data_IF_936646586388
#
_entry.id   IF_936646586388
#
_cell.length_a   1.000
_cell.length_b   1.000
_cell.length_c   1.000
_cell.angle_alpha   90.00
_cell.angle_beta   90.00
_cell.angle_gamma   90.00
#
_symmetry.space_group_name_H-M   'P 1'
#
loop_
_entity.id
_entity.type
_entity.pdbx_description
1 polymer ?
#
# COMPACT_ATOMS: atom_id res chain seq x y z
N UNK A 1 5.68 -11.26 -1.90
CA UNK A 1 4.24 -11.02 -1.54
C UNK A 1 3.89 -9.97 -0.79
N UNK A 2 3.92 -8.86 -1.09
CA UNK A 2 3.73 -7.80 0.16
C UNK A 2 1.79 -8.01 0.88
N UNK A 3 1.73 -8.09 2.21
CA UNK A 3 0.73 -8.35 2.62
C UNK A 3 0.17 -6.59 3.32
N UNK A 4 -0.79 -6.02 2.38
CA UNK A 4 -1.15 -4.94 2.79
C UNK A 4 -2.21 -4.81 3.53
N UNK A 5 -2.51 -4.42 4.03
CA UNK A 5 -4.32 -4.37 5.04
C UNK A 5 -4.92 -3.04 4.40
N UNK A 6 -6.25 -3.77 3.65
CA UNK A 6 -7.27 -3.11 2.77
C UNK A 6 -8.73 -2.38 3.89
N UNK A 7 -8.81 -1.08 4.48
CA UNK A 7 -9.69 -0.92 5.47
C UNK A 7 -11.06 -0.74 4.89
N UNK A 8 -11.45 -1.16 3.15
CA UNK A 8 -12.66 -1.26 2.58
C UNK A 8 -13.03 -2.58 2.93
N UNK A 9 -11.86 -3.57 2.48
CA UNK A 9 -12.19 -5.05 2.82
C UNK A 9 -12.51 -5.53 4.13
N UNK A 10 -11.46 -4.48 4.91
CA UNK A 10 -11.02 -4.60 6.42
C UNK A 10 -10.08 -6.46 6.24
N UNK A 11 -9.38 -6.92 5.59
CA UNK A 11 -8.83 -8.01 5.19
C UNK A 11 -7.42 -7.54 4.93
N UNK A 12 -6.38 -8.57 5.18
CA UNK A 12 -5.25 -8.27 4.57
C UNK A 12 -5.38 -9.18 3.08
N UNK A 13 -4.91 -8.21 2.28
CA UNK A 13 -4.70 -8.63 0.42
C UNK A 13 -3.16 -8.76 0.24
N UNK A 14 -2.89 -9.72 -0.71
CA UNK A 14 -1.67 -9.94 -1.39
C UNK A 14 -1.52 -8.64 -1.97
N UNK A 15 -0.38 -8.02 -2.16
CA UNK A 15 -0.11 -7.07 -3.43
C UNK A 15 1.12 -7.60 -4.04
N UNK A 16 1.21 -7.79 -5.19
CA UNK A 16 2.26 -8.01 -6.23
C UNK A 16 3.05 -6.75 -6.33
N UNK A 17 2.01 -5.72 -6.64
CA UNK A 17 2.62 -4.66 -7.48
C UNK A 17 2.31 -3.48 -6.13
N UNK A 18 3.67 -3.15 -5.41
CA UNK A 18 3.73 -2.20 -4.64
C UNK A 18 4.91 -1.11 -5.41
N UNK A 19 4.55 0.11 -5.52
CA UNK A 19 5.43 1.41 -5.85
C UNK A 19 6.00 2.01 -4.31
N UNK A 20 7.28 2.07 -4.82
CA UNK A 20 7.72 2.70 -3.74
C UNK A 20 8.09 4.18 -4.02
N UNK A 21 7.43 5.29 -3.01
CA UNK A 21 7.16 6.44 -3.53
C UNK A 21 7.93 7.20 -2.21
N UNK A 22 8.61 8.45 -2.35
CA UNK A 22 9.35 9.39 -1.56
C UNK A 22 8.14 10.60 -1.41
N UNK A 23 7.40 10.59 0.34
CA UNK A 23 6.06 11.62 0.12
C UNK A 23 7.27 13.33 -0.05
N UNK A 24 6.82 14.18 -0.26
CA UNK A 24 7.36 15.45 -0.28
C UNK A 24 7.82 15.89 1.06
N UNK A 25 7.92 15.39 2.19
CA UNK A 25 8.13 15.63 3.55
C UNK A 25 9.18 14.38 3.83
N UNK A 26 9.61 13.73 2.69
CA UNK A 26 11.13 12.89 2.99
C UNK A 26 10.90 11.35 3.18
N UNK A 27 9.85 11.49 3.78
CA UNK A 27 9.61 9.98 4.37
C UNK A 27 9.15 8.93 3.31
N UNK A 28 9.64 7.37 3.54
CA UNK A 28 9.35 6.86 2.16
C UNK A 28 7.60 5.84 2.62
N UNK A 29 7.15 5.95 1.52
CA UNK A 29 6.15 5.00 1.52
C UNK A 29 5.62 3.96 0.01
N UNK A 30 4.72 3.05 0.22
CA UNK A 30 4.36 2.46 -0.57
C UNK A 30 3.13 2.30 -0.90
N UNK A 31 3.00 2.68 -2.25
CA UNK A 31 1.12 2.67 -2.70
C UNK A 31 1.60 1.24 -3.19
N UNK A 32 0.09 1.01 -3.14
CA UNK A 32 -0.31 -0.47 -4.27
C UNK A 32 -2.00 0.12 -4.30
N UNK A 33 -2.65 -1.08 -5.31
CA UNK A 33 -4.15 -1.11 -5.38
C UNK A 33 -4.44 -2.05 -4.24
N UNK A 34 -5.73 -2.20 -3.86
CA UNK A 34 -6.72 -3.53 -3.28
C UNK A 34 -7.12 -4.07 -5.09
N UNK A 35 -6.76 -5.31 -5.07
CA UNK A 35 -7.16 -5.88 -6.46
C UNK A 35 -9.17 -5.91 -6.12
N UNK A 36 -9.50 -6.30 -4.88
CA UNK A 36 -10.78 -6.64 -4.74
C UNK A 36 -12.15 -5.68 -5.20
N UNK A 37 -11.38 -4.09 -4.69
CA UNK A 37 -12.16 -3.02 -4.52
C UNK A 37 -11.36 -1.81 -4.86
N UNK A 38 -10.50 -2.04 -5.96
CA UNK A 38 -9.60 -0.69 -6.58
C UNK A 38 -9.11 0.30 -5.36
N UNK A 39 -9.19 0.11 -4.33
CA UNK A 39 -8.85 1.17 -3.20
C UNK A 39 -7.67 1.52 -3.20
N UNK A 40 -6.77 2.69 -3.33
CA UNK A 40 -5.38 3.06 -3.31
C UNK A 40 -4.59 2.73 -1.80
N UNK A 41 -4.21 2.05 -1.31
CA UNK A 41 -3.85 1.20 -0.47
C UNK A 41 -2.19 2.34 -0.44
N UNK A 42 -1.85 3.18 0.83
CA UNK A 42 -0.54 3.70 1.15
C UNK A 42 -0.23 3.20 2.49
N UNK A 43 1.15 2.45 2.31
CA UNK A 43 1.81 2.11 3.40
C UNK A 43 3.01 2.44 3.59
N UNK A 44 3.02 3.49 4.92
CA UNK A 44 4.30 4.36 5.32
C UNK A 44 5.45 3.36 5.54
N UNK A 45 6.53 3.40 4.95
CA UNK A 45 8.06 2.60 5.61
C UNK A 45 8.42 3.50 6.04
N UNK A 46 8.94 3.11 7.32
CA UNK A 46 9.94 4.02 7.52
C UNK A 46 11.25 3.35 7.25
N UNK A 47 12.29 4.47 7.28
CA UNK A 47 13.42 4.04 6.24
C UNK A 47 13.98 3.01 7.31
#
# INVERSE_FOLDING_TARGET
MTSMYCVKCRAKKEVSETTKKVAKNGKPMLQSKCPDCSTGMTKFVAA
#
